data_IF_650788227105
#
_entry.id   IF_650788227105
#
_cell.length_a   1.000
_cell.length_b   1.000
_cell.length_c   1.000
_cell.angle_alpha   90.00
_cell.angle_beta   90.00
_cell.angle_gamma   90.00
#
_symmetry.space_group_name_H-M   'P 1'
#
loop_
_entity.id
_entity.type
_entity.pdbx_description
1 polymer ?
#
# COMPACT_ATOMS: atom_id res chain seq x y z
N UNK A 1 -3.27 -10.24 -16.11
CA UNK A 1 -4.37 -11.49 -16.15
C UNK A 1 -5.68 -11.33 -14.72
N UNK A 2 -6.87 -11.48 -15.09
CA UNK A 2 -7.77 -11.76 -14.09
C UNK A 2 -8.43 -13.01 -14.39
N UNK A 3 -9.23 -14.16 -13.48
CA UNK A 3 -10.07 -14.79 -14.10
C UNK A 3 -11.37 -14.45 -13.68
N UNK A 4 -12.49 -14.71 -14.91
CA UNK A 4 -13.46 -14.43 -14.83
C UNK A 4 -14.46 -15.67 -15.34
N UNK A 5 -14.90 -16.07 -14.75
CA UNK A 5 -15.66 -17.65 -15.10
C UNK A 5 -14.79 -18.98 -15.59
N UNK A 6 -13.55 -18.78 -15.10
CA UNK A 6 -12.25 -20.15 -15.57
C UNK A 6 -11.77 -19.49 -16.85
N UNK A 7 -11.60 -18.56 -17.04
CA UNK A 7 -11.32 -17.63 -18.20
C UNK A 7 -10.08 -16.92 -18.24
N UNK A 8 -8.76 -17.13 -18.61
CA UNK A 8 -7.65 -15.71 -18.01
C UNK A 8 -8.02 -14.86 -19.12
N UNK A 9 -8.44 -13.88 -18.54
CA UNK A 9 -8.97 -12.49 -20.04
C UNK A 9 -7.35 -11.55 -19.67
N UNK A 10 -7.23 -11.05 -20.42
CA UNK A 10 -5.80 -9.93 -20.72
C UNK A 10 -6.78 -8.48 -20.74
N UNK A 11 -7.25 -8.31 -19.62
CA UNK A 11 -7.61 -6.89 -19.20
C UNK A 11 -7.15 -5.79 -20.31
N UNK A 12 -5.88 -5.83 -20.13
CA UNK A 12 -5.05 -4.33 -20.85
C UNK A 12 -5.54 -4.62 -22.51
N UNK A 13 -5.58 -6.10 -23.41
CA UNK A 13 -6.15 -5.90 -24.15
C UNK A 13 -8.01 -6.53 -24.65
N UNK A 14 -8.24 -6.51 -23.94
CA UNK A 14 -9.77 -6.90 -24.34
C UNK A 14 -10.38 -5.76 -25.31
N UNK A 15 -11.12 -6.10 -26.02
CA UNK A 15 -12.17 -5.47 -27.12
C UNK A 15 -13.35 -4.73 -26.15
N UNK A 16 -14.14 -3.27 -26.50
CA UNK A 16 -15.15 -2.40 -25.95
C UNK A 16 -16.34 -3.85 -26.05
N UNK A 17 -16.73 -4.02 -26.89
CA UNK A 17 -17.73 -5.45 -26.51
C UNK A 17 -17.29 -6.20 -25.70
N UNK A 18 -16.29 -6.74 -25.17
CA UNK A 18 -16.25 -7.67 -23.94
C UNK A 18 -16.28 -7.04 -22.90
N UNK A 19 -15.39 -6.15 -22.53
CA UNK A 19 -16.04 -4.74 -21.56
C UNK A 19 -17.35 -4.64 -21.02
N UNK A 20 -18.64 -4.16 -22.32
CA UNK A 20 -19.63 -3.92 -22.52
C UNK A 20 -20.08 -5.00 -21.96
N UNK A 21 -20.17 -6.11 -22.39
CA UNK A 21 -20.92 -7.56 -22.41
C UNK A 21 -20.66 -8.01 -20.35
N UNK A 22 -19.38 -7.77 -19.89
CA UNK A 22 -19.27 -7.45 -18.61
C UNK A 22 -19.48 -7.42 -17.75
N UNK A 23 -20.20 -5.94 -18.35
CA UNK A 23 -20.97 -5.11 -17.58
C UNK A 23 -22.61 -4.90 -17.16
N UNK A 24 -23.18 -5.80 -18.07
CA UNK A 24 -24.31 -5.51 -18.46
C UNK A 24 -25.20 -5.80 -17.53
N UNK A 25 -25.01 -6.27 -16.43
CA UNK A 25 -25.79 -6.40 -15.05
C UNK A 25 -25.86 -5.22 -14.61
N UNK A 26 -24.53 -4.66 -14.52
CA UNK A 26 -23.67 -3.84 -13.46
C UNK A 26 -24.22 -2.12 -14.08
N UNK A 27 -24.64 -1.69 -15.56
CA UNK A 27 -25.30 -0.84 -16.40
C UNK A 27 -26.59 -1.03 -16.52
N UNK A 28 -27.32 -2.04 -16.01
CA UNK A 28 -29.19 -1.79 -15.89
C UNK A 28 -29.01 -1.24 -14.85
N UNK A 29 -28.87 -0.57 -13.15
CA UNK A 29 -29.12 0.27 -12.77
C UNK A 29 -28.16 1.14 -11.90
N UNK A 30 -26.57 1.43 -12.80
CA UNK A 30 -25.90 2.31 -12.90
C UNK A 30 -25.74 3.41 -14.06
N UNK A 31 -27.05 3.73 -14.24
CA UNK A 31 -27.20 4.41 -15.84
C UNK A 31 -26.59 5.66 -15.97
N UNK A 32 -25.59 6.02 -17.07
CA UNK A 32 -24.80 7.23 -16.96
C UNK A 32 -23.78 7.42 -16.34
N UNK A 33 -22.71 6.20 -15.66
CA UNK A 33 -21.94 5.78 -15.22
C UNK A 33 -20.49 5.58 -16.66
N UNK A 34 -19.83 6.39 -16.52
CA UNK A 34 -18.65 5.97 -17.44
C UNK A 34 -17.47 5.65 -16.91
N UNK A 35 -16.65 5.13 -17.96
CA UNK A 35 -15.47 4.54 -17.29
C UNK A 35 -14.44 5.61 -17.74
N UNK A 36 -13.64 5.81 -16.32
CA UNK A 36 -12.93 6.83 -16.39
C UNK A 36 -11.28 6.95 -17.40
N UNK A 37 -11.05 6.04 -17.70
CA UNK A 37 -9.91 5.68 -18.70
C UNK A 37 -10.08 5.97 -20.58
N UNK A 38 -11.53 6.01 -20.67
CA UNK A 38 -11.81 6.90 -22.13
C UNK A 38 -11.83 5.69 -22.63
N UNK A 39 -10.89 6.09 -24.23
CA UNK A 39 -11.13 5.44 -25.15
C UNK A 39 -9.86 4.59 -25.50
N UNK A 40 -8.52 4.75 -24.30
CA UNK A 40 -7.53 4.80 -24.32
C UNK A 40 -7.04 3.10 -24.14
N UNK A 41 -7.61 2.53 -23.46
CA UNK A 41 -8.51 1.38 -23.07
C UNK A 41 -9.89 1.11 -22.80
N UNK A 42 -10.15 -0.09 -22.88
CA UNK A 42 -11.80 -1.04 -22.54
C UNK A 42 -11.78 -1.96 -21.24
N UNK A 43 -12.44 -1.24 -20.34
CA UNK A 43 -12.55 -1.92 -18.94
C UNK A 43 -13.85 -1.78 -18.33
N UNK A 44 -14.06 -3.53 -18.11
CA UNK A 44 -15.58 -3.69 -17.34
C UNK A 44 -15.41 -3.24 -16.33
N UNK A 45 -16.65 -2.74 -15.50
CA UNK A 45 -17.06 -2.23 -14.25
C UNK A 45 -16.13 -3.37 -13.14
N UNK A 46 -16.15 -4.69 -13.01
CA UNK A 46 -15.84 -5.71 -12.61
C UNK A 46 -14.20 -6.06 -12.37
N UNK A 47 -13.85 -5.33 -13.54
CA UNK A 47 -12.05 -4.72 -13.63
C UNK A 47 -11.49 -4.72 -12.62
N UNK A 48 -12.21 -3.28 -12.45
CA UNK A 48 -11.86 -2.86 -11.45
C UNK A 48 -12.80 -2.97 -10.00
N UNK A 49 -13.98 -3.13 -10.14
CA UNK A 49 -14.58 -3.21 -8.52
C UNK A 49 -14.96 -4.88 -8.43
N UNK A 50 -14.58 -5.50 -8.88
CA UNK A 50 -14.80 -7.36 -8.98
C UNK A 50 -16.62 -7.33 -8.85
N UNK A 51 -16.70 -8.32 -8.40
CA UNK A 51 -18.05 -8.60 -8.03
C UNK A 51 -18.81 -9.82 -9.73
N UNK A 52 -20.06 -9.87 -9.51
CA UNK A 52 -20.67 -10.28 -10.89
C UNK A 52 -21.46 -9.15 -11.53
N UNK A 53 -20.81 -8.90 -12.82
CA UNK A 53 -21.06 -8.13 -13.91
C UNK A 53 -22.09 -8.48 -14.74
N UNK A 54 -22.79 -9.94 -14.51
CA UNK A 54 -23.93 -10.11 -15.52
C UNK A 54 -24.76 -10.52 -14.32
N UNK A 55 -24.88 -10.54 -13.28
CA UNK A 55 -26.09 -10.57 -12.29
C UNK A 55 -26.75 -9.09 -12.15
N UNK A 56 -28.57 -9.37 -12.28
CA UNK A 56 -29.28 -8.15 -12.03
C UNK A 56 -29.94 -7.63 -10.49
N UNK A 57 -29.60 -8.20 -9.66
CA UNK A 57 -29.50 -8.08 -8.62
C UNK A 57 -28.94 -7.83 -7.58
N UNK A 58 -29.00 -7.03 -6.52
CA UNK A 58 -27.70 -6.39 -5.78
C UNK A 58 -26.48 -6.78 -4.98
N UNK A 59 -27.48 -7.97 -4.39
CA UNK A 59 -27.64 -8.93 -3.50
C UNK A 59 -26.43 -10.04 -4.13
N UNK A 60 -26.35 -10.26 -5.38
CA UNK A 60 -24.95 -10.93 -6.19
C UNK A 60 -24.60 -10.38 -6.58
N UNK A 61 -24.61 -9.33 -7.34
CA UNK A 61 -23.64 -8.48 -8.34
C UNK A 61 -22.61 -7.59 -7.35
N UNK A 62 -22.93 -7.16 -6.19
CA UNK A 62 -22.07 -6.64 -5.35
C UNK A 62 -21.59 -7.46 -4.83
N UNK A 63 -19.76 -7.21 -4.32
CA UNK A 63 -19.10 -7.96 -3.24
C UNK A 63 -20.01 -7.76 -1.88
N UNK A 64 -19.51 -8.37 -0.72
CA UNK A 64 -20.33 -8.09 0.62
C UNK A 64 -19.38 -7.87 1.53
N UNK A 65 -19.65 -7.14 1.97
CA UNK A 65 -19.22 -6.58 3.49
C UNK A 65 -19.04 -7.51 4.43
N UNK A 66 -17.82 -7.62 5.00
CA UNK A 66 -17.59 -8.64 6.73
C UNK A 66 -18.84 -8.28 7.57
N UNK A 67 -18.85 -6.74 7.79
CA UNK A 67 -19.58 -6.30 8.49
C UNK A 67 -20.56 -4.83 7.88
N UNK A 68 -21.25 -5.67 7.30
CA UNK A 68 -22.49 -4.58 6.68
C UNK A 68 -23.59 -3.88 7.43
N UNK A 69 -23.53 -4.32 8.40
CA UNK A 69 -23.82 -3.09 10.14
C UNK A 69 -23.49 -2.28 9.58
N UNK A 70 -22.44 -1.84 9.56
CA UNK A 70 -21.32 -0.93 10.13
C UNK A 70 -21.54 0.19 8.70
N UNK A 71 -21.83 -0.28 7.36
CA UNK A 71 -22.07 0.23 6.03
C UNK A 71 -23.49 1.12 5.98
N UNK A 72 -23.51 2.38 5.99
CA UNK A 72 -24.98 2.66 5.43
C UNK A 72 -25.73 1.98 4.42
N UNK A 73 -27.18 1.92 4.71
CA UNK A 73 -28.21 1.69 3.55
C UNK A 73 -28.54 2.50 2.71
N UNK A 74 -27.30 2.94 1.59
CA UNK A 74 -27.43 4.11 1.18
C UNK A 74 -26.46 3.93 0.08
N UNK A 75 -25.33 3.49 0.34
CA UNK A 75 -24.11 3.46 -0.53
C UNK A 75 -23.37 4.52 -0.19
N UNK A 76 -23.60 5.25 1.14
CA UNK A 76 -22.86 6.48 1.75
C UNK A 76 -21.48 5.88 2.30
N UNK A 77 -20.28 6.29 2.71
CA UNK A 77 -19.28 5.93 3.77
C UNK A 77 -19.81 6.26 5.02
N UNK A 78 -19.22 5.07 5.86
CA UNK A 78 -19.41 5.45 7.18
C UNK A 78 -18.32 6.44 7.56
N UNK A 79 -18.39 7.47 8.60
CA UNK A 79 -17.64 8.46 9.13
C UNK A 79 -16.70 7.73 9.64
N UNK A 80 -15.52 8.34 9.29
CA UNK A 80 -14.05 7.56 9.60
C UNK A 80 -13.72 6.43 9.45
N UNK A 81 -14.08 5.68 8.47
CA UNK A 81 -14.14 4.02 7.75
C UNK A 81 -12.85 4.16 7.97
N UNK A 82 -11.62 4.38 8.96
CA UNK A 82 -10.08 3.64 8.08
C UNK A 82 -10.21 2.71 8.91
N UNK A 83 -10.60 2.34 9.90
CA UNK A 83 -10.31 1.17 11.26
C UNK A 83 -11.34 0.02 10.83
N UNK A 84 -12.42 0.16 9.97
CA UNK A 84 -13.55 -0.13 9.57
C UNK A 84 -13.01 -1.18 8.42
N UNK A 85 -12.07 -0.76 7.60
CA UNK A 85 -11.78 -0.98 6.48
C UNK A 85 -10.50 -1.97 6.17
N UNK A 86 -10.28 -1.93 7.30
CA UNK A 86 -9.16 -3.02 8.55
C UNK A 86 -9.56 -4.22 8.42
N UNK A 87 -10.71 -4.52 9.29
CA UNK A 87 -11.72 -5.68 8.87
C UNK A 87 -12.66 -6.18 8.06
N UNK A 88 -12.61 -5.73 6.90
CA UNK A 88 -13.16 -5.88 5.69
C UNK A 88 -12.25 -6.40 4.62
N UNK A 89 -12.93 -7.59 4.10
CA UNK A 89 -12.50 -8.93 2.97
C UNK A 89 -12.24 -7.56 1.84
N UNK A 90 -10.91 -8.41 1.15
CA UNK A 90 -10.25 -7.51 0.07
C UNK A 90 -11.41 -7.40 -1.29
N UNK A 91 -12.23 -8.11 -1.67
CA UNK A 91 -13.58 -8.11 -2.54
C UNK A 91 -14.00 -6.87 -2.47
N UNK A 92 -14.97 -6.41 -0.81
CA UNK A 92 -15.43 -5.23 -0.17
C UNK A 92 -14.32 -4.28 -0.63
N UNK A 93 -13.26 -3.91 -0.13
CA UNK A 93 -12.07 -3.02 -0.25
C UNK A 93 -12.14 -2.61 -1.80
N UNK A 94 -12.16 -3.61 -2.73
CA UNK A 94 -11.92 -2.88 -4.20
C UNK A 94 -12.96 -2.94 -4.57
N UNK A 95 -14.32 -3.14 -4.30
CA UNK A 95 -15.25 -2.49 -4.70
C UNK A 95 -15.61 -1.43 -4.19
N UNK A 96 -15.57 -0.95 -2.83
CA UNK A 96 -15.74 0.56 -2.42
C UNK A 96 -14.47 1.57 -3.32
N UNK A 97 -12.87 0.98 -3.28
CA UNK A 97 -12.35 1.73 -3.23
C UNK A 97 -10.84 0.84 -4.42
N UNK A 98 -11.34 0.59 -5.00
CA UNK A 98 -10.47 -0.12 -6.33
C UNK A 98 -9.08 0.51 -6.59
N UNK A 99 -8.38 1.87 -5.77
CA UNK A 99 -7.19 2.46 -5.66
C UNK A 99 -6.77 2.29 -4.42
N UNK A 100 -7.59 1.44 -3.55
CA UNK A 100 -7.23 1.07 -2.25
C UNK A 100 -5.67 0.39 -2.32
N UNK A 101 -4.23 1.14 -1.57
CA UNK A 101 -3.56 0.02 -2.07
C UNK A 101 -2.83 -0.88 -1.67
N UNK A 102 -4.13 -1.55 -0.38
CA UNK A 102 -4.09 -3.13 -0.54
C UNK A 102 -4.31 -3.83 -1.82
N UNK A 103 -5.03 -3.25 -2.37
CA UNK A 103 -5.85 -4.13 -3.77
C UNK A 103 -5.37 -3.69 -4.93
N UNK A 104 -5.02 -2.52 -5.22
CA UNK A 104 -4.27 -2.00 -6.11
C UNK A 104 -3.73 -2.75 -7.18
N UNK A 105 -3.10 -3.58 -6.74
CA UNK A 105 -1.94 -4.67 -7.49
C UNK A 105 -2.81 -5.57 -8.16
N UNK A 106 -3.64 -5.67 -7.79
CA UNK A 106 -5.05 -6.87 -8.49
C UNK A 106 -5.72 -5.75 -9.07
N UNK A 107 -6.14 -4.72 -9.35
CA UNK A 107 -7.18 -3.78 -9.51
C UNK A 107 -5.66 -2.80 -11.07
N UNK A 108 -4.81 -2.42 -10.82
CA UNK A 108 -4.38 -1.24 -12.05
C UNK A 108 -2.95 -2.17 -12.14
N UNK A 109 -2.31 -2.77 -11.59
CA UNK A 109 -0.84 -3.70 -12.16
C UNK A 109 -1.26 -4.27 -13.46
N UNK A 110 -2.64 -5.08 -13.75
CA UNK A 110 -2.30 -5.25 -15.05
C UNK A 110 -1.60 -4.37 -16.20
N UNK A 111 -2.10 -3.35 -15.76
CA UNK A 111 -1.92 -2.25 -16.83
C UNK A 111 -0.67 -1.20 -16.45
N UNK A 112 -0.59 -1.06 -14.72
CA UNK A 112 -0.05 -0.14 -14.48
C UNK A 112 1.23 -1.18 -13.30
N UNK A 113 2.20 -1.90 -13.54
CA UNK A 113 3.09 -2.59 -12.72
C UNK A 113 3.44 -1.82 -12.47
N UNK A 114 4.54 -1.17 -12.65
CA UNK A 114 5.61 0.09 -12.55
C UNK A 114 4.88 0.85 -10.93
N UNK A 115 3.88 1.22 -11.56
CA UNK A 115 3.12 2.65 -10.45
C UNK A 115 2.75 1.98 -9.08
N UNK A 116 2.17 0.58 -9.03
CA UNK A 116 1.60 -0.09 -8.00
C UNK A 116 3.22 -0.64 -7.31
N UNK A 117 3.78 -0.93 -7.72
CA UNK A 117 5.36 -1.48 -6.77
C UNK A 117 6.07 -0.31 -6.77
N UNK A 118 5.90 1.15 -7.42
CA UNK A 118 6.86 2.24 -7.01
C UNK A 118 5.91 2.69 -5.64
N UNK A 119 4.95 2.85 -5.46
CA UNK A 119 4.36 3.46 -4.79
C UNK A 119 3.94 2.12 -3.39
N UNK A 120 4.38 0.85 -3.69
CA UNK A 120 4.32 -0.19 -2.32
C UNK A 120 5.67 0.08 -2.33
N UNK A 121 6.86 0.47 -2.55
CA UNK A 121 8.02 0.40 -1.85
C UNK A 121 8.52 1.62 -1.59
N UNK A 122 7.01 2.76 -1.37
CA UNK A 122 7.55 4.25 -1.16
C UNK A 122 8.06 4.57 0.22
N UNK A 123 8.62 5.61 0.86
CA UNK A 123 8.92 6.08 1.93
C UNK A 123 7.26 6.45 2.46
N UNK A 124 6.12 6.55 1.64
CA UNK A 124 5.22 6.54 2.47
C UNK A 124 4.40 5.60 2.78
N UNK A 125 4.68 4.30 1.77
CA UNK A 125 4.27 3.42 2.64
C UNK A 125 5.09 2.72 3.70
N UNK A 126 6.47 2.95 3.62
CA UNK A 126 7.28 2.06 4.61
C UNK A 126 7.60 3.06 5.60
N UNK A 127 7.22 4.24 5.43
CA UNK A 127 8.08 4.94 6.56
C UNK A 127 9.25 4.96 6.94
N UNK A 128 10.40 4.87 6.51
CA UNK A 128 11.95 3.98 6.23
C UNK A 128 12.73 5.44 6.33
N UNK A 129 11.94 6.54 6.05
CA UNK A 129 13.04 7.75 6.42
C UNK A 129 12.36 8.30 7.34
N UNK A 130 11.40 8.12 8.00
CA UNK A 130 11.20 8.40 9.44
C UNK A 130 12.31 7.88 10.66
N UNK A 131 12.38 6.25 10.23
CA UNK A 131 13.55 5.55 10.97
C UNK A 131 14.80 5.78 11.03
N UNK A 132 15.06 5.98 9.76
CA UNK A 132 16.50 6.66 9.23
C UNK A 132 16.57 8.14 10.00
N UNK A 133 15.58 9.25 9.92
CA UNK A 133 16.11 10.55 10.40
C UNK A 133 16.09 10.60 12.49
N UNK A 134 14.77 9.64 12.32
CA UNK A 134 14.79 10.05 13.99
C UNK A 134 16.12 8.72 14.51
N UNK A 135 16.04 7.58 14.25
CA UNK A 135 17.10 6.44 14.60
C UNK A 135 18.19 6.98 14.83
N UNK A 136 19.16 7.82 13.63
CA UNK A 136 20.58 7.76 13.57
C UNK A 136 20.40 9.52 15.01
N UNK A 137 19.35 10.52 14.32
CA UNK A 137 19.29 11.87 15.30
C UNK A 137 19.54 11.21 17.24
N UNK A 138 18.87 10.03 17.08
CA UNK A 138 18.98 9.31 18.67
C UNK A 138 19.87 8.56 18.80
N UNK A 139 20.76 8.57 18.12
CA UNK A 139 21.60 7.14 18.49
C UNK A 139 21.23 5.83 18.50
N UNK A 140 20.02 6.03 18.17
CA UNK A 140 19.65 4.14 18.14
C UNK A 140 20.30 3.26 17.19
N UNK A 141 20.38 4.32 16.07
CA UNK A 141 21.70 3.51 14.91
C UNK A 141 22.01 3.96 14.15
N UNK A 142 23.65 3.46 13.75
CA UNK A 142 24.33 4.26 13.48
C UNK A 142 23.89 4.83 11.76
N UNK A 143 23.69 3.51 10.70
CA UNK A 143 23.49 4.00 9.64
C UNK A 143 22.39 5.42 9.29
N UNK A 144 22.97 6.39 8.40
CA UNK A 144 21.58 6.97 7.81
C UNK A 144 21.06 7.02 7.20
N UNK A 145 20.82 6.10 6.78
CA UNK A 145 20.38 4.96 5.29
C UNK A 145 19.27 3.94 6.01
N UNK A 146 18.52 3.93 6.76
CA UNK A 146 17.69 3.45 7.43
C UNK A 146 17.67 1.72 6.73
N UNK A 147 17.62 0.38 7.36
CA UNK A 147 17.11 -0.69 6.93
C UNK A 147 15.51 -0.93 7.59
N UNK A 148 15.39 -0.17 8.45
CA UNK A 148 14.13 -0.05 9.11
C UNK A 148 12.85 0.39 8.79
N UNK A 149 11.87 0.13 8.37
CA UNK A 149 10.41 0.20 7.80
C UNK A 149 9.01 -0.47 8.50
N UNK A 150 8.14 -0.15 7.57
CA UNK A 150 6.62 -0.65 7.58
C UNK A 150 6.28 -1.43 6.44
N UNK A 151 6.19 -2.88 6.43
CA UNK A 151 5.39 -3.27 5.48
C UNK A 151 4.40 -4.39 5.90
N UNK A 152 3.45 -4.41 5.52
CA UNK A 152 2.57 -5.63 5.98
C UNK A 152 1.99 -6.37 4.73
N UNK A 153 1.98 -7.91 4.58
CA UNK A 153 0.97 -8.58 3.67
C UNK A 153 0.19 -8.78 3.49
N UNK A 154 -0.53 -8.82 2.80
CA UNK A 154 -2.49 -8.83 3.04
C UNK A 154 -3.22 -9.63 4.13
N UNK A 155 -2.92 -10.34 5.12
CA UNK A 155 -2.81 -11.02 5.98
C UNK A 155 -2.69 -9.92 7.40
N UNK A 156 -2.16 -8.71 7.19
CA UNK A 156 -1.59 -8.00 8.25
C UNK A 156 0.07 -8.66 8.63
N UNK A 157 0.39 -9.19 8.09
CA UNK A 157 1.98 -9.65 8.61
C UNK A 157 3.30 -9.26 8.28
N UNK A 158 4.12 -8.58 9.09
CA UNK A 158 5.37 -7.88 8.74
C UNK A 158 5.84 -8.77 7.39
N UNK A 159 6.16 -8.10 6.52
CA UNK A 159 7.07 -8.42 5.12
C UNK A 159 8.60 -7.66 5.49
N UNK A 160 9.56 -7.66 4.52
CA UNK A 160 10.08 -7.49 4.30
C UNK A 160 10.18 -7.43 2.65
N UNK A 161 10.48 -5.62 2.31
CA UNK A 161 10.60 -5.32 1.28
C UNK A 161 12.02 -5.17 0.53
N UNK A 162 12.08 -5.85 -0.28
CA UNK A 162 13.56 -5.53 -1.26
C UNK A 162 13.22 -4.68 -2.89
N UNK A 163 14.45 -3.55 -2.67
CA UNK A 163 14.91 -3.12 -4.00
C UNK A 163 15.36 -4.20 -4.93
N UNK A 164 14.54 -4.41 -5.71
CA UNK A 164 15.16 -4.97 -6.83
C UNK A 164 14.98 -4.05 -8.31
N UNK A 165 16.21 -4.68 -8.96
CA UNK A 165 16.67 -3.89 -10.44
C UNK A 165 16.51 -5.03 -10.95
N UNK A 166 15.97 -4.46 -12.50
CA UNK A 166 15.88 -5.66 -13.75
C UNK A 166 18.00 -6.35 -13.52
N UNK A 167 17.85 -7.29 -13.95
CA UNK A 167 19.32 -7.89 -14.60
C UNK A 167 20.14 -6.99 -15.17
N UNK A 168 19.45 -6.71 -16.41
CA UNK A 168 19.79 -5.94 -17.59
C UNK A 168 19.14 -5.17 -17.90
N UNK A 169 19.37 -3.91 -18.50
CA UNK A 169 18.13 -3.20 -18.86
C UNK A 169 17.25 -3.23 -19.63
N UNK A 170 17.58 -4.36 -20.82
CA UNK A 170 16.61 -4.51 -21.76
C UNK A 170 16.00 -5.74 -21.40
N UNK A 171 16.41 -6.65 -20.10
CA UNK A 171 15.74 -7.58 -19.92
C UNK A 171 14.14 -7.35 -19.69
N UNK A 172 13.36 -9.07 -20.57
CA UNK A 172 11.87 -8.43 -20.47
C UNK A 172 11.39 -8.84 -18.91
N UNK A 173 10.65 -8.26 -18.74
CA UNK A 173 9.87 -7.98 -16.89
C UNK A 173 9.42 -9.50 -16.12
N UNK A 174 9.98 -10.50 -16.18
CA UNK A 174 9.50 -11.32 -15.64
C UNK A 174 10.01 -11.15 -13.91
N UNK A 175 9.52 -12.64 -13.67
CA UNK A 175 10.07 -12.63 -11.77
C UNK A 175 11.64 -13.17 -11.86
N UNK A 176 11.60 -13.44 -12.68
CA UNK A 176 13.73 -13.83 -13.25
C UNK A 176 14.19 -13.06 -13.11
N UNK A 177 14.01 -12.34 -13.94
CA UNK A 177 14.72 -11.39 -14.26
C UNK A 177 15.07 -10.16 -13.35
N UNK A 178 15.27 -10.09 -11.88
CA UNK A 178 15.57 -9.23 -11.12
C UNK A 178 16.35 -9.66 -10.01
N UNK A 179 17.01 -8.42 -9.48
CA UNK A 179 18.49 -9.19 -8.77
C UNK A 179 18.37 -7.84 -7.47
N UNK A 180 18.86 -7.89 -6.69
CA UNK A 180 19.08 -6.94 -5.35
C UNK A 180 20.40 -5.42 -6.10
N UNK A 181 19.56 -4.48 -5.71
CA UNK A 181 20.57 -3.23 -6.19
C UNK A 181 21.63 -3.23 -5.71
N UNK A 182 22.59 -2.81 -6.42
CA UNK A 182 23.99 -2.87 -6.10
C UNK A 182 24.29 -1.16 -5.50
N UNK A 183 25.50 -1.01 -4.36
CA UNK A 183 25.61 0.20 -3.61
C UNK A 183 25.17 1.53 -4.57
N UNK A 184 26.25 1.44 -5.85
CA UNK A 184 25.81 2.69 -7.05
C UNK A 184 24.75 2.39 -7.13
N UNK A 185 23.62 1.28 -7.78
CA UNK A 185 22.04 1.97 -8.03
C UNK A 185 21.33 2.79 -7.58
N UNK A 186 21.19 1.49 -5.68
CA UNK A 186 20.84 2.54 -4.62
C UNK A 186 21.12 4.00 -4.41
N UNK A 187 22.20 4.74 -5.06
CA UNK A 187 22.37 6.18 -4.79
C UNK A 187 22.05 6.89 -5.67
N UNK A 188 22.18 5.73 -7.75
CA UNK A 188 21.43 6.28 -8.63
C UNK A 188 20.20 7.01 -8.21
N UNK A 189 19.21 5.57 -7.85
CA UNK A 189 18.38 5.65 -7.67
C UNK A 189 17.08 6.12 -6.54
N UNK A 190 18.21 6.98 -5.80
CA UNK A 190 17.78 7.51 -4.53
C UNK A 190 17.34 6.93 -3.34
N UNK A 191 17.05 5.09 -3.86
CA UNK A 191 16.40 4.23 -2.62
C UNK A 191 17.24 4.68 -1.11
N UNK A 192 16.32 4.41 -0.45
CA UNK A 192 16.27 4.37 1.18
C UNK A 192 17.85 3.39 1.56
N UNK A 193 17.31 2.39 1.32
CA UNK A 193 18.12 1.30 1.23
C UNK A 193 18.01 -0.23 0.28
N UNK A 194 19.00 -0.99 -0.18
CA UNK A 194 18.34 -2.51 -0.83
C UNK A 194 17.17 -3.27 -0.07
N UNK A 195 17.57 -3.56 1.24
CA UNK A 195 16.28 -3.95 1.83
C UNK A 195 15.56 -3.21 2.65
N UNK A 196 14.52 -2.94 3.23
CA UNK A 196 13.72 -2.73 4.60
C UNK A 196 12.60 -3.47 4.99
N UNK A 197 13.15 -3.79 6.43
CA UNK A 197 12.72 -4.74 7.22
C UNK A 197 11.69 -4.15 8.41
N UNK A 198 10.53 -5.04 8.84
CA UNK A 198 9.75 -4.68 9.81
C UNK A 198 11.27 -4.37 11.02
N UNK A 199 10.11 -3.37 11.98
CA UNK A 199 10.56 -3.14 13.31
C UNK A 199 10.57 -4.70 13.97
N UNK A 200 11.39 -4.27 14.78
CA UNK A 200 11.67 -5.70 15.97
C UNK A 200 10.19 -5.28 17.17
N UNK A 201 9.62 -6.31 17.36
CA UNK A 201 8.96 -6.20 18.52
C UNK A 201 9.23 -5.39 19.48
N UNK A 202 8.39 -4.25 20.12
CA UNK A 202 8.73 -3.79 21.46
C UNK A 202 9.24 -4.03 22.47
N UNK A 203 9.09 -5.22 23.31
CA UNK A 203 8.80 -6.17 24.18
C UNK A 203 10.79 -6.44 24.21
N UNK A 204 11.31 -6.81 23.08
CA UNK A 204 12.85 -7.10 22.78
C UNK A 204 13.41 -5.70 21.97
N UNK A 205 13.06 -4.63 21.97
CA UNK A 205 14.03 -3.61 21.91
C UNK A 205 14.89 -2.98 23.09
N UNK A 206 15.37 -2.67 23.29
CA UNK A 206 16.03 -2.04 24.73
C UNK A 206 15.27 -0.15 23.99
N UNK A 207 14.49 0.17 25.28
CA UNK A 207 14.08 1.79 25.61
C UNK A 207 15.49 2.06 25.24
N UNK A 208 15.44 3.29 24.46
CA UNK A 208 17.02 4.21 24.34
C UNK A 208 16.96 4.85 25.70
N UNK A 209 17.89 5.91 26.13
CA UNK A 209 18.49 5.88 26.86
C UNK A 209 16.87 7.26 27.57
N UNK A 210 16.09 6.91 28.60
CA UNK A 210 15.48 7.56 29.05
C UNK A 210 15.93 8.89 29.90
N UNK A 211 16.88 9.01 29.84
CA UNK A 211 17.67 10.20 30.90
C UNK A 211 18.26 11.33 29.84
N UNK A 212 17.93 10.74 28.07
CA UNK A 212 18.51 12.09 27.50
C UNK A 212 17.51 13.13 27.61
N UNK A 213 16.04 13.18 27.98
CA UNK A 213 15.63 13.93 28.24
C UNK A 213 15.62 15.27 29.05
N UNK A 214 16.83 14.99 29.93
CA UNK A 214 17.78 15.77 30.49
C UNK A 214 19.21 15.95 30.32
N UNK A 215 19.25 16.18 28.87
CA UNK A 215 20.63 15.98 28.44
C UNK A 215 20.52 17.84 28.12
N UNK A 216 21.27 18.33 27.78
CA UNK A 216 21.73 19.83 27.55
C UNK A 216 21.08 19.74 26.27
N UNK A 217 20.17 20.83 25.83
CA UNK A 217 19.10 20.57 24.42
C UNK A 217 18.10 19.77 24.35
N UNK A 218 17.37 19.10 25.21
CA UNK A 218 16.77 18.32 24.93
C UNK A 218 15.37 19.66 24.94
N UNK A 219 14.25 19.20 23.72
CA UNK A 219 13.21 20.25 23.91
C UNK A 219 12.14 20.30 24.82
N UNK A 220 11.87 19.18 26.04
CA UNK A 220 11.33 19.64 27.44
C UNK A 220 11.87 20.36 28.35
N UNK A 221 12.16 21.35 28.81
CA UNK A 221 12.77 22.63 29.45
C UNK A 221 13.31 21.82 30.82
N UNK A 222 12.99 20.82 31.15
CA UNK A 222 13.77 20.45 32.47
C UNK A 222 15.00 20.67 32.62
N UNK A 223 15.36 20.84 34.41
CA UNK A 223 16.93 20.69 34.17
C UNK A 223 17.80 19.90 33.71
N UNK A 224 19.00 19.71 33.00
CA UNK A 224 19.60 18.89 32.85
C UNK A 224 19.97 17.61 34.07
N UNK A 225 19.88 16.23 34.17
CA UNK A 225 20.50 15.72 34.68
C UNK A 225 21.50 15.58 35.52
N UNK A 226 21.31 16.06 37.17
CA UNK A 226 22.61 16.70 38.29
C UNK A 226 22.61 18.05 38.23
N UNK A 227 21.68 18.93 37.63
CA UNK A 227 20.84 19.95 38.21
C UNK A 227 20.18 20.37 38.85
N UNK A 228 19.56 19.47 39.37
CA UNK A 228 17.85 19.17 40.38
C UNK A 228 18.83 20.60 41.33
N UNK A 229 17.83 21.71 40.96
CA UNK A 229 17.71 23.08 42.31
C UNK A 229 19.08 24.16 42.28
N UNK A 230 19.90 23.70 41.34
CA UNK A 230 20.58 24.78 41.21
C UNK A 230 20.78 25.83 39.97
N UNK A 231 20.75 27.20 39.90
CA UNK A 231 20.50 28.57 39.07
C UNK A 231 21.44 27.78 37.87
N UNK A 232 21.01 28.08 36.67
CA UNK A 232 21.72 27.89 35.34
C UNK A 232 22.63 28.89 35.68
N UNK A 233 23.76 29.27 35.07
CA UNK A 233 24.33 30.59 34.52
C UNK A 233 23.26 31.38 33.34
#
# INVERSE_FOLDING_TARGET
>A
MLVDGGRLIDVGSQSKGQAEERSRGCIDCHKGVVEPHGQAVHLSCIDCHGGDGLSTDIETAHPRADHPEKWPKGGANPERPYTLTLHENWDWIRFVNPGDLRVARTTCAPCHPNHTLNVSKSVMTTVSHFWAVAGYANGIVSPKRSVFGESYSPEGRPQMVHQLVPKDEDAPRSADNWREATAAEIEKHSFVNGIIIPLPHFEITQTGNIFRVFEQGSRLGGPALGFNGLPLP
#
